data_IF_459891593153
#
_entry.id   IF_459891593153
#
_cell.length_a   1.000
_cell.length_b   1.000
_cell.length_c   1.000
_cell.angle_alpha   90.00
_cell.angle_beta   90.00
_cell.angle_gamma   90.00
#
_symmetry.space_group_name_H-M   'P 1'
#
loop_
_entity.id
_entity.type
_entity.pdbx_description
1 polymer ?
#
# COMPACT_ATOMS: atom_id res chain seq x y z
N UNK A 1 -0.35 -10.79 -0.78
CA UNK A 1 -1.25 -9.63 -0.84
C UNK A 1 -2.06 -9.43 0.53
N UNK A 2 -2.03 -9.82 1.43
CA UNK A 2 -2.36 -9.61 2.72
C UNK A 2 -1.50 -9.02 3.84
N UNK A 3 -0.75 -9.39 3.31
CA UNK A 3 0.83 -9.18 4.45
C UNK A 3 1.40 -7.60 3.70
N UNK A 4 1.29 -7.76 2.71
CA UNK A 4 1.52 -6.26 2.02
C UNK A 4 0.88 -5.04 1.81
N UNK A 5 -0.39 -5.47 1.88
CA UNK A 5 -1.33 -4.38 2.51
C UNK A 5 -1.41 -4.11 4.01
N UNK A 6 -0.78 -4.50 4.92
CA UNK A 6 -0.75 -4.66 6.64
C UNK A 6 0.70 -3.90 6.52
N UNK A 7 1.14 -4.10 5.47
CA UNK A 7 2.83 -3.44 5.46
C UNK A 7 2.64 -2.24 5.23
N UNK A 8 2.09 -1.74 3.84
CA UNK A 8 1.86 -0.59 3.17
C UNK A 8 0.89 0.59 4.46
N UNK A 9 0.33 0.05 4.98
CA UNK A 9 -0.24 0.95 5.94
C UNK A 9 0.37 1.19 7.40
N UNK A 10 0.73 0.58 7.49
CA UNK A 10 1.60 0.83 8.75
C UNK A 10 3.18 1.94 8.15
N UNK A 11 3.37 1.69 7.24
CA UNK A 11 4.14 2.71 6.29
C UNK A 11 3.48 4.06 6.27
N UNK A 12 2.36 3.71 6.29
CA UNK A 12 1.60 5.18 5.94
C UNK A 12 1.58 5.90 7.49
N UNK A 13 0.89 4.88 8.62
CA UNK A 13 0.85 5.61 9.81
C UNK A 13 2.33 6.04 10.83
N UNK A 14 3.74 5.73 10.26
CA UNK A 14 4.82 6.20 10.26
C UNK A 14 5.00 7.52 9.49
N UNK A 15 4.37 7.58 8.65
CA UNK A 15 4.88 8.76 7.44
C UNK A 15 5.78 8.58 6.53
N UNK A 16 5.97 7.03 6.33
CA UNK A 16 7.05 6.69 5.06
C UNK A 16 6.01 6.47 4.09
N UNK A 17 5.72 7.53 3.21
CA UNK A 17 5.22 7.63 2.08
C UNK A 17 5.41 6.93 1.13
N UNK A 18 6.50 7.18 0.47
CA UNK A 18 7.10 6.42 -0.89
C UNK A 18 7.50 5.40 -0.67
N UNK A 19 7.87 4.74 0.74
CA UNK A 19 7.24 2.76 0.46
C UNK A 19 5.80 1.97 0.53
N UNK A 20 5.08 3.33 1.65
CA UNK A 20 3.61 2.81 1.31
C UNK A 20 3.16 2.63 0.03
N UNK A 21 3.76 3.63 -1.03
CA UNK A 21 3.18 4.06 -2.09
C UNK A 21 3.58 2.87 -2.97
N UNK A 22 4.70 2.43 -3.18
CA UNK A 22 5.47 1.47 -3.70
C UNK A 22 5.08 0.04 -3.71
N UNK A 23 4.70 -0.51 -1.95
CA UNK A 23 4.21 -1.33 -1.79
C UNK A 23 2.75 -1.73 -2.32
N UNK A 24 1.94 -0.50 -2.19
CA UNK A 24 0.63 -0.63 -2.91
C UNK A 24 0.17 -0.35 -4.12
N UNK A 25 1.69 0.04 -5.06
CA UNK A 25 1.34 -0.29 -6.32
C UNK A 25 2.02 -1.83 -6.95
N UNK A 26 3.05 -2.39 -6.28
CA UNK A 26 2.96 -3.96 -6.01
C UNK A 26 1.38 -4.66 -6.05
N UNK A 27 0.81 -4.28 -4.82
CA UNK A 27 -0.30 -5.03 -4.71
C UNK A 27 -1.08 -4.54 -5.59
N UNK A 28 -1.40 -3.55 -6.38
CA UNK A 28 -1.88 -3.11 -7.31
C UNK A 28 -2.29 -4.32 -8.33
N UNK A 29 -0.98 -4.13 -8.97
CA UNK A 29 -0.46 -5.01 -9.85
C UNK A 29 -0.60 -6.73 -9.66
N UNK A 30 -0.74 -7.10 -8.30
CA UNK A 30 -1.60 -8.65 -8.05
C UNK A 30 -2.69 -8.38 -8.43
N UNK A 31 -3.66 -7.64 -7.40
CA UNK A 31 -4.98 -7.26 -7.64
C UNK A 31 -5.74 -7.45 -9.16
N UNK A 32 -5.19 -6.34 -9.90
CA UNK A 32 -5.12 -6.25 -11.42
C UNK A 32 -5.33 -8.00 -11.92
N UNK A 33 -4.58 -8.91 -11.93
CA UNK A 33 -4.54 -9.97 -12.14
C UNK A 33 -5.82 -10.85 -11.62
N UNK A 34 -6.04 -10.64 -10.37
CA UNK A 34 -7.06 -11.68 -9.32
C UNK A 34 -8.09 -11.37 -9.89
N UNK A 35 -8.82 -10.21 -10.11
CA UNK A 35 -10.22 -9.92 -10.82
C UNK A 35 -10.89 -9.63 -9.98
N UNK A 36 -10.50 -8.99 -8.63
CA UNK A 36 -11.08 -8.93 -7.58
C UNK A 36 -11.47 -7.52 -7.46
N UNK A 37 -13.08 -7.29 -7.59
CA UNK A 37 -13.25 -5.72 -7.61
C UNK A 37 -13.14 -5.10 -6.59
N UNK A 38 -13.37 -5.72 -5.16
CA UNK A 38 -12.96 -5.02 -3.87
C UNK A 38 -12.22 -4.64 -3.43
N UNK A 39 -10.93 -5.26 -3.63
CA UNK A 39 -9.62 -5.50 -3.70
C UNK A 39 -8.74 -4.57 -4.35
N UNK A 40 -9.38 -4.76 -5.27
CA UNK A 40 -8.68 -3.51 -6.49
C UNK A 40 -9.22 -1.90 -5.98
N UNK A 41 -10.48 -1.69 -5.80
CA UNK A 41 -10.74 -0.75 -5.60
C UNK A 41 -9.63 -0.12 -4.17
N UNK A 42 -10.44 -0.89 -3.21
CA UNK A 42 -9.35 -0.61 -1.64
C UNK A 42 -7.86 -0.44 -2.40
N UNK A 43 -7.43 -0.88 -2.91
CA UNK A 43 -5.72 -0.29 -3.45
C UNK A 43 -5.76 0.79 -3.72
N UNK A 44 -6.82 0.86 -4.74
CA UNK A 44 -6.81 2.12 -5.85
C UNK A 44 -6.80 3.56 -4.39
N UNK A 45 -7.96 2.86 -3.79
CA UNK A 45 -8.38 4.22 -2.54
C UNK A 45 -7.29 4.20 -1.37
N UNK A 46 -6.36 3.31 -1.09
CA UNK A 46 -5.33 3.68 -0.09
C UNK A 46 -3.98 4.19 -1.07
N UNK A 47 -3.57 4.48 -2.28
CA UNK A 47 -3.19 4.82 -3.22
C UNK A 47 -3.26 6.34 -3.07
N UNK A 48 -4.61 6.69 -3.47
CA UNK A 48 -4.92 8.01 -3.12
C UNK A 48 -4.65 8.70 -2.00
N UNK A 49 -4.89 7.98 -0.72
CA UNK A 49 -5.10 8.34 0.23
C UNK A 49 -3.47 8.73 0.83
N UNK A 50 -2.36 7.79 0.30
CA UNK A 50 -1.13 8.02 0.19
C UNK A 50 -0.63 9.72 -0.80
N UNK A 51 -1.08 9.74 -1.80
CA UNK A 51 -0.96 10.83 -2.24
C UNK A 51 -1.58 12.39 -1.75
N UNK A 52 -2.88 11.81 -0.44
CA UNK A 52 -3.27 13.47 -0.17
C UNK A 52 -2.26 13.53 1.26
N UNK A 53 -1.86 12.43 1.59
CA UNK A 53 -0.80 12.40 2.72
C UNK A 53 0.70 13.01 1.93
N UNK A 54 0.77 13.83 0.53
CA UNK A 54 1.86 13.95 -0.24
C UNK A 54 1.75 15.37 -0.24
N UNK A 55 0.10 15.56 -0.29
CA UNK A 55 -0.61 17.05 -0.63
C UNK A 55 -0.48 17.22 -2.17
N UNK A 56 -0.26 16.01 -2.68
CA UNK A 56 -0.44 15.61 -4.47
C UNK A 56 -2.28 15.47 -4.81
N UNK A 57 -2.95 16.12 -4.05
CA UNK A 57 -4.60 16.18 -4.41
C UNK A 57 -4.92 15.77 -5.79
N UNK A 58 -4.29 16.33 -6.32
CA UNK A 58 -4.83 16.04 -8.39
C UNK A 58 -4.14 14.92 -8.80
N UNK A 59 -3.12 14.10 -8.21
CA UNK A 59 -2.86 12.34 -8.26
C UNK A 59 -3.43 11.92 -7.39
N UNK A 60 -4.23 12.19 -6.55
CA UNK A 60 -5.40 11.60 -5.26
C UNK A 60 -6.15 11.12 -6.54
N UNK A 61 -6.84 12.31 -6.69
CA UNK A 61 -7.91 12.26 -7.40
C UNK A 61 -8.29 11.76 -8.66
N UNK A 62 -6.85 10.89 -9.93
CA UNK A 62 -6.73 10.24 -10.65
C UNK A 62 -7.22 9.00 -10.48
N UNK A 63 -6.78 8.25 -8.55
CA UNK A 63 -6.99 7.02 -8.16
C UNK A 63 -7.85 7.04 -7.43
N UNK A 64 -8.60 7.96 -7.42
CA UNK A 64 -10.00 8.01 -6.66
C UNK A 64 -11.15 7.83 -7.73
N UNK A 65 -10.83 8.58 -8.83
CA UNK A 65 -11.45 8.58 -9.79
C UNK A 65 -11.28 7.07 -11.06
N UNK A 66 -10.35 6.26 -10.62
CA UNK A 66 -10.15 4.97 -10.92
C UNK A 66 -10.94 3.66 -9.95
N UNK A 67 -11.04 4.36 -9.11
CA UNK A 67 -11.61 3.35 -7.74
C UNK A 67 -13.14 2.75 -7.61
N UNK A 68 -13.56 4.36 -7.95
CA UNK A 68 -15.10 4.85 -8.07
C UNK A 68 -15.43 4.20 -9.55
N UNK A 69 -14.97 4.02 -10.41
CA UNK A 69 -14.96 3.69 -11.70
C UNK A 69 -15.35 1.79 -11.03
N UNK A 70 -14.53 1.18 -10.33
CA UNK A 70 -14.55 -0.09 -10.31
C UNK A 70 -15.89 -0.30 -9.27
N UNK A 71 -15.56 0.22 -8.70
CA UNK A 71 -16.66 0.35 -7.83
C UNK A 71 -18.43 0.20 -7.95
N UNK A 72 -18.39 1.30 -9.31
CA UNK A 72 -19.82 1.90 -10.05
C UNK A 72 -20.01 0.21 -10.54
N UNK A 73 -18.79 -0.10 -11.36
CA UNK A 73 -19.06 -1.00 -12.68
C UNK A 73 -19.04 -2.63 -11.76
N UNK A 74 -19.33 -2.48 -10.83
CA UNK A 74 -19.24 -4.39 -9.92
C UNK A 74 -20.06 -4.02 -8.87
N UNK A 75 -20.69 -2.77 -8.44
CA UNK A 75 -21.63 -2.57 -7.79
C UNK A 75 -21.22 -2.68 -5.79
N UNK A 76 -19.62 -2.52 -5.48
CA UNK A 76 -18.89 -3.00 -4.36
C UNK A 76 -20.24 -1.52 -3.01
N UNK A 77 -20.56 -1.77 -2.76
CA UNK A 77 -21.32 -1.34 -1.94
C UNK A 77 -20.82 -0.68 -0.67
N UNK A 78 -20.02 -1.81 0.17
CA UNK A 78 -19.26 -1.65 1.05
C UNK A 78 -17.83 -0.04 1.12
N UNK A 79 -17.79 0.07 0.02
CA UNK A 79 -16.71 1.38 -0.25
C UNK A 79 -17.42 2.26 -0.84
N UNK A 80 -18.87 2.47 -1.52
CA UNK A 80 -19.47 3.80 -1.61
C UNK A 80 -19.51 5.08 -1.06
N UNK A 81 -19.48 5.08 0.53
CA UNK A 81 -19.28 5.81 0.97
C UNK A 81 -17.83 6.61 1.70
N UNK A 82 -16.86 5.36 1.42
CA UNK A 82 -15.47 6.14 1.81
C UNK A 82 -15.01 6.55 0.49
N UNK A 83 -15.08 5.93 -0.91
CA UNK A 83 -14.90 6.40 -1.65
C UNK A 83 -15.94 8.31 -2.08
N UNK A 84 -16.20 8.20 -1.81
CA UNK A 84 -17.31 9.73 -1.65
C UNK A 84 -16.78 10.65 -0.96
N UNK A 85 -16.31 10.56 0.35
CA UNK A 85 -15.98 11.07 0.97
C UNK A 85 -14.36 11.14 1.09
N UNK A 86 -13.46 10.34 0.30
CA UNK A 86 -12.11 10.80 -0.43
C UNK A 86 -12.26 12.09 -0.89
N UNK A 87 -12.81 11.68 -1.97
CA UNK A 87 -13.28 12.54 -2.90
C UNK A 87 -13.58 13.79 -2.72
N UNK A 88 -14.84 13.92 -1.70
CA UNK A 88 -14.95 15.09 -1.46
C UNK A 88 -13.68 16.15 -0.49
N UNK A 89 -13.03 14.96 0.02
CA UNK A 89 -12.06 16.00 1.08
C UNK A 89 -10.80 16.38 0.10
N UNK A 90 -10.61 15.83 -1.34
CA UNK A 90 -9.99 15.93 -1.85
C UNK A 90 -9.80 17.29 -2.91
N UNK A 91 -11.28 17.43 -3.26
CA UNK A 91 -11.73 18.34 -4.01
C UNK A 91 -11.59 19.81 -3.21
N UNK A 92 -11.77 19.37 -1.36
CA UNK A 92 -11.92 20.28 -0.95
C UNK A 92 -10.87 21.17 -0.60
N UNK A 93 -9.51 20.46 -0.27
CA UNK A 93 -8.34 20.56 -0.75
C UNK A 93 -7.50 21.42 -1.54
N UNK A 94 -8.30 21.54 -2.80
CA UNK A 94 -8.06 21.90 -3.92
C UNK A 94 -8.74 23.25 -4.40
N UNK A 95 -9.36 23.80 -3.00
CA UNK A 95 -10.46 24.65 -2.85
C UNK A 95 -11.66 24.80 -3.86
N UNK A 96 -11.54 23.49 -4.66
CA UNK A 96 -13.09 23.03 -5.67
C UNK A 96 -14.24 22.90 -4.65
N UNK A 97 -14.85 23.64 -3.91
CA UNK A 97 -16.32 23.78 -3.35
C UNK A 97 -17.60 22.80 -4.28
N UNK A 98 -17.64 23.09 -5.54
CA UNK A 98 -18.64 22.98 -6.13
C UNK A 98 -18.67 21.40 -6.03
N UNK A 99 -17.42 21.04 -6.57
CA UNK A 99 -17.11 19.43 -6.40
C UNK A 99 -17.49 19.08 -5.17
N UNK A 100 -16.17 19.33 -4.13
CA UNK A 100 -16.65 18.97 -3.09
C UNK A 100 -17.81 19.00 -2.16
N UNK A 101 -19.17 19.98 -2.50
CA UNK A 101 -20.36 19.91 -2.28
C UNK A 101 -21.37 18.49 -2.99
N UNK A 102 -20.37 17.74 -4.04
CA UNK A 102 -21.32 17.21 -4.72
C UNK A 102 -21.01 16.12 -4.24
N UNK A 103 -20.01 15.57 -3.64
CA UNK A 103 -19.15 14.08 -3.43
C UNK A 103 -19.47 14.05 -1.79
N UNK A 104 -19.25 15.11 -1.09
CA UNK A 104 -19.77 15.48 0.74
C UNK A 104 -21.31 14.99 0.65
N UNK A 105 -22.06 15.48 0.09
CA UNK A 105 -23.41 15.40 -0.38
C UNK A 105 -23.63 13.97 -0.48
N UNK A 106 -23.25 13.18 -1.36
CA UNK A 106 -23.32 12.09 -2.16
C UNK A 106 -22.60 11.04 -0.96
N UNK A 107 -21.93 11.68 -0.44
CA UNK A 107 -21.64 10.87 1.55
C UNK A 107 -22.40 10.45 2.20
N UNK A 108 -23.51 11.78 2.87
CA UNK A 108 -24.09 11.71 3.15
C UNK A 108 -25.26 11.56 2.92
N UNK A 109 -25.63 11.21 1.94
CA UNK A 109 -26.74 10.39 1.60
C UNK A 109 -26.67 8.64 2.29
N UNK A 110 -25.67 8.01 1.52
CA UNK A 110 -25.06 6.88 1.85
C UNK A 110 -25.06 6.96 3.46
N UNK A 111 -24.42 7.76 4.13
CA UNK A 111 -24.17 7.54 5.59
C UNK A 111 -25.96 7.17 6.30
N UNK A 112 -26.82 8.41 5.58
CA UNK A 112 -28.34 8.55 6.60
C UNK A 112 -28.75 7.12 6.19
N UNK A 113 -28.61 6.63 4.76
CA UNK A 113 -29.21 5.14 4.29
C UNK A 113 -28.80 4.54 5.55
N UNK A 114 -27.55 4.10 5.82
CA UNK A 114 -27.00 3.18 6.62
C UNK A 114 -26.99 3.41 8.03
N UNK A 115 -27.22 4.52 8.19
CA UNK A 115 -27.76 5.00 9.73
C UNK A 115 -26.49 5.04 10.40
N UNK A 116 -25.59 5.68 10.01
CA UNK A 116 -24.21 5.57 10.77
C UNK A 116 -24.17 6.79 11.34
N UNK A 117 -24.47 7.19 12.76
CA UNK A 117 -23.92 8.49 13.55
C UNK A 117 -22.35 9.44 13.11
N UNK A 118 -21.22 8.35 13.02
CA UNK A 118 -20.41 8.64 12.87
C UNK A 118 -19.83 9.11 11.33
N UNK A 119 -20.32 8.57 10.68
CA UNK A 119 -20.31 8.76 8.66
C UNK A 119 -21.61 10.12 8.82
N UNK A 120 -22.35 10.03 8.76
CA UNK A 120 -23.37 11.16 9.21
C UNK A 120 -22.67 12.35 9.56
N UNK A 121 -21.62 12.09 11.12
CA UNK A 121 -21.23 13.11 10.84
C UNK A 121 -20.22 13.97 10.48
N UNK A 122 -18.98 12.99 10.20
CA UNK A 122 -18.22 13.02 9.34
C UNK A 122 -18.79 14.27 8.06
N UNK A 123 -19.75 13.53 7.27
CA UNK A 123 -20.02 13.96 6.25
C UNK A 123 -21.02 15.37 6.26
N UNK A 124 -21.65 15.69 7.33
CA UNK A 124 -21.84 17.24 7.81
C UNK A 124 -20.89 17.77 8.32
N UNK A 125 -19.72 17.37 8.96
CA UNK A 125 -18.40 18.21 9.03
C UNK A 125 -17.92 18.98 7.43
N UNK A 126 -17.81 18.04 6.64
CA UNK A 126 -17.18 18.36 5.27
C UNK A 126 -18.01 19.49 4.71
N UNK A 127 -19.37 19.15 4.27
CA UNK A 127 -20.72 19.87 4.12
C UNK A 127 -20.37 21.84 4.69
N UNK A 128 -20.69 21.35 5.88
CA UNK A 128 -20.45 22.36 7.02
C UNK A 128 -19.07 23.50 6.56
N UNK A 129 -17.45 22.62 6.75
CA UNK A 129 -16.51 23.61 5.50
C UNK A 129 -16.78 24.14 3.99
N UNK A 130 -17.56 23.00 3.27
CA UNK A 130 -18.06 23.94 1.68
C UNK A 130 -18.80 24.63 1.84
N UNK A 131 -19.89 24.55 2.86
CA UNK A 131 -20.81 26.23 2.76
C UNK A 131 -20.44 26.96 3.57
N UNK A 132 -19.22 26.68 4.38
CA UNK A 132 -18.65 28.25 4.80
C UNK A 132 -17.92 28.92 3.54
N UNK A 133 -16.78 28.00 2.83
CA UNK A 133 -16.45 28.74 1.53
C UNK A 133 -17.44 29.35 0.44
N UNK A 134 -18.58 28.47 0.52
CA UNK A 134 -19.38 29.20 -0.88
C UNK A 134 -19.81 30.47 -0.26
N UNK A 135 -19.66 30.97 1.00
CA UNK A 135 -20.69 31.75 1.93
C UNK A 135 -21.86 31.69 2.79
N UNK A 136 -22.54 30.82 2.60
CA UNK A 136 -23.57 29.88 2.80
C UNK A 136 -23.20 29.61 4.16
N UNK A 137 -23.50 30.70 4.62
CA UNK A 137 -23.14 30.73 6.69
C UNK A 137 -24.94 30.20 7.29
N UNK A 138 -26.07 30.10 6.79
CA UNK A 138 -26.89 29.41 7.18
C UNK A 138 -27.19 27.80 7.04
N UNK A 139 -26.88 27.55 6.12
CA UNK A 139 -26.47 25.78 5.84
C UNK A 139 -25.02 25.53 6.07
N UNK A 140 -23.53 26.10 6.37
CA UNK A 140 -23.01 25.69 7.10
C UNK A 140 -23.38 25.49 8.64
N UNK A 141 -24.03 26.59 9.23
CA UNK A 141 -24.32 26.35 10.80
C UNK A 141 -24.73 25.03 11.06
N UNK A 142 -25.78 25.23 10.00
CA UNK A 142 -27.03 23.97 10.59
C UNK A 142 -25.96 22.35 10.31
N UNK A 143 -25.31 22.58 8.90
CA UNK A 143 -24.52 21.29 8.88
C UNK A 143 -23.19 20.82 10.26
N UNK A 144 -22.86 22.45 10.67
CA UNK A 144 -21.59 22.20 11.98
C UNK A 144 -22.51 21.44 12.98
N UNK A 145 -23.74 22.12 13.27
CA UNK A 145 -24.34 22.09 14.67
C UNK A 145 -24.98 20.48 14.68
N UNK A 146 -25.61 20.16 13.37
CA UNK A 146 -26.11 18.93 13.19
C UNK A 146 -24.43 17.63 13.19
N UNK A 147 -23.41 17.93 13.15
CA UNK A 147 -22.97 17.22 12.70
C UNK A 147 -21.98 16.54 13.83
N UNK A 148 -21.40 18.07 14.84
CA UNK A 148 -21.50 17.60 15.90
C UNK A 148 -22.08 16.83 16.95
N UNK A 149 -23.37 17.13 16.99
CA UNK A 149 -24.23 16.11 17.80
C UNK A 149 -23.86 14.76 17.24
N UNK A 150 -24.24 14.03 15.89
CA UNK A 150 -23.83 12.84 15.26
C UNK A 150 -22.33 12.59 16.24
N UNK A 151 -21.48 13.23 16.17
CA UNK A 151 -20.37 12.80 16.07
C UNK A 151 -19.40 12.77 17.72
N UNK A 152 -20.46 13.34 18.82
CA UNK A 152 -20.40 13.29 19.98
C UNK A 152 -21.68 11.83 20.28
N UNK A 153 -22.43 11.95 19.37
CA UNK A 153 -23.07 10.33 19.67
C UNK A 153 -22.39 9.10 19.35
N UNK A 154 -21.50 9.27 18.58
CA UNK A 154 -20.67 8.68 17.58
C UNK A 154 -19.42 8.42 18.87
N UNK A 155 -18.57 8.98 19.55
CA UNK A 155 -17.59 9.38 20.43
C UNK A 155 -16.35 9.35 19.51
N UNK A 156 -16.50 10.09 18.46
CA UNK A 156 -15.39 10.48 16.98
C UNK A 156 -15.24 12.09 17.58
N UNK A 157 -14.23 11.70 18.63
CA UNK A 157 -13.54 12.97 19.44
C UNK A 157 -12.20 14.00 18.52
N UNK A 158 -12.03 12.54 17.74
CA UNK A 158 -10.85 13.52 16.10
C UNK A 158 -12.02 14.44 15.55
N UNK A 159 -12.88 13.64 14.77
CA UNK A 159 -13.74 15.04 14.29
C UNK A 159 -14.49 15.62 14.43
N UNK A 160 -14.84 15.70 15.91
CA UNK A 160 -15.72 16.62 16.64
C UNK A 160 -14.60 17.55 16.84
N UNK A 161 -13.54 17.56 17.04
CA UNK A 161 -12.62 18.98 16.95
C UNK A 161 -12.61 19.74 16.20
N UNK A 162 -12.40 18.81 14.86
CA UNK A 162 -12.28 19.86 13.63
C UNK A 162 -13.68 20.17 13.07
N UNK A 163 -14.68 19.62 13.21
CA UNK A 163 -15.86 20.53 13.37
C UNK A 163 -16.02 21.61 14.48
N UNK A 164 -16.13 21.92 15.74
CA UNK A 164 -16.24 22.61 16.20
C UNK A 164 -14.91 23.62 16.17
N UNK A 165 -13.81 23.50 15.71
CA UNK A 165 -12.64 24.84 15.13
C UNK A 165 -13.74 24.97 13.79
N UNK A 166 -14.37 24.27 12.95
CA UNK A 166 -14.85 24.82 11.29
C UNK A 166 -16.24 25.89 12.20
N UNK A 167 -16.50 25.28 13.53
CA UNK A 167 -17.99 26.12 13.45
C UNK A 167 -17.31 27.83 14.35
N UNK A 168 -16.32 27.38 14.94
CA UNK A 168 -15.29 28.84 15.38
C UNK A 168 -15.28 29.76 14.15
N UNK A 169 -14.62 29.00 13.25
CA UNK A 169 -14.78 29.56 12.03
C UNK A 169 -15.33 30.48 11.58
N UNK A 170 -16.71 29.43 11.11
CA UNK A 170 -17.88 30.34 10.83
C UNK A 170 -18.48 31.27 11.69
N UNK A 171 -18.29 31.09 13.22
CA UNK A 171 -18.93 32.41 13.91
C UNK A 171 -17.99 33.32 13.71
N UNK A 172 -16.58 33.21 13.41
CA UNK A 172 -15.31 34.54 13.84
C UNK A 172 -15.92 35.19 12.02
N UNK A 173 -16.22 34.56 11.07
CA UNK A 173 -16.41 35.02 9.83
C UNK A 173 -17.69 35.92 9.57
N UNK A 174 -18.93 35.65 10.70
CA UNK A 174 -20.38 36.33 10.62
C UNK A 174 -20.23 37.46 11.93
N UNK A 175 -18.32 37.75 12.49
CA UNK A 175 -18.23 38.55 13.29
C UNK A 175 -19.10 37.93 15.39
N UNK A 176 -19.56 36.98 15.33
CA UNK A 176 -20.00 36.22 16.32
C UNK A 176 -18.54 35.25 17.81
N UNK A 177 -17.91 36.79 17.97
CA UNK A 177 -16.73 36.26 18.54
C UNK A 177 -17.00 35.85 20.25
N UNK A 178 -17.76 35.93 20.34
CA UNK A 178 -17.72 35.01 21.80
C UNK A 178 -18.12 33.37 21.43
N UNK A 179 -19.15 33.21 20.10
CA UNK A 179 -19.28 32.12 20.29
C UNK A 179 -17.96 31.35 19.63
N UNK A 180 -17.36 32.21 18.45
CA UNK A 180 -16.29 31.63 18.06
C UNK A 180 -15.45 31.29 19.08
N UNK A 181 -14.69 31.90 20.11
CA UNK A 181 -14.00 31.81 20.99
C UNK A 181 -14.54 30.50 22.12
N UNK A 182 -15.61 30.20 21.81
CA UNK A 182 -16.42 29.25 22.96
C UNK A 182 -15.88 27.75 22.36
N UNK A 183 -16.02 27.94 20.56
CA UNK A 183 -16.09 26.43 19.98
C UNK A 183 -14.48 26.08 19.82
N UNK A 184 -13.70 27.20 19.53
CA UNK A 184 -11.95 27.12 19.47
C UNK A 184 -11.73 26.61 20.93
N UNK A 185 -12.25 26.96 21.70
CA UNK A 185 -11.88 26.41 23.13
C UNK A 185 -12.32 24.88 23.51
N UNK A 186 -13.24 24.63 23.06
CA UNK A 186 -14.02 23.39 22.86
C UNK A 186 -13.16 22.38 22.24
N UNK A 187 -12.94 22.72 20.84
CA UNK A 187 -11.85 21.91 20.05
C UNK A 187 -10.94 21.92 20.98
N UNK A 188 -9.78 22.60 20.93
CA UNK A 188 -9.01 22.51 21.66
C UNK A 188 -8.54 22.00 23.34
N UNK A 189 -9.59 21.93 23.91
CA UNK A 189 -9.98 21.11 24.85
C UNK A 189 -10.16 19.49 24.57
N UNK A 190 -10.51 19.48 23.79
CA UNK A 190 -10.90 17.60 23.28
C UNK A 190 -9.40 17.40 22.89
N UNK A 191 -8.65 18.32 21.68
CA UNK A 191 -7.48 17.83 21.32
C UNK A 191 -6.51 17.53 22.11
N UNK A 192 -6.14 18.41 23.24
CA UNK A 192 -5.60 18.45 24.15
C UNK A 192 -5.42 16.81 25.37
N UNK A 193 -7.16 16.89 25.69
CA UNK A 193 -7.74 15.72 25.92
C UNK A 193 -7.18 14.16 25.81
N UNK A 194 -7.11 14.20 24.47
CA UNK A 194 -6.76 12.78 23.22
C UNK A 194 -5.43 13.23 23.13
N UNK A 195 -4.74 13.95 23.18
CA UNK A 195 -3.43 14.04 22.38
C UNK A 195 -3.45 14.06 21.05
N UNK A 196 -3.92 14.89 20.35
CA UNK A 196 -4.51 15.24 18.89
C UNK A 196 -3.73 16.71 18.74
N UNK A 197 -2.09 16.36 18.52
CA UNK A 197 -0.91 17.75 18.79
C UNK A 197 -1.50 18.44 17.28
N UNK A 198 -2.01 18.00 16.24
CA UNK A 198 -1.83 19.10 15.19
C UNK A 198 -3.36 19.73 15.30
N UNK A 199 -4.47 19.12 15.60
CA UNK A 199 -5.57 19.43 16.03
C UNK A 199 -5.18 20.62 17.52
N UNK A 200 -4.65 20.75 17.95
CA UNK A 200 -4.28 21.13 19.62
C UNK A 200 -3.94 22.76 18.81
N UNK A 201 -2.73 22.18 18.22
CA UNK A 201 -2.13 23.49 17.16
C UNK A 201 -3.06 23.99 16.51
N UNK A 202 -3.74 23.29 15.80
CA UNK A 202 -4.68 24.55 14.53
C UNK A 202 -5.89 25.25 15.53
N UNK A 203 -6.09 25.04 16.70
CA UNK A 203 -7.24 25.09 17.74
C UNK A 203 -6.70 26.57 18.38
N UNK A 204 -4.86 26.27 18.71
CA UNK A 204 -4.14 27.36 19.31
C UNK A 204 -3.83 28.38 18.61
N UNK A 205 -3.98 28.47 17.34
CA UNK A 205 -3.52 28.96 16.45
C UNK A 205 -4.46 29.72 16.34
N UNK A 206 -5.93 29.35 15.97
CA UNK A 206 -6.86 29.71 15.85
C UNK A 206 -7.59 31.30 16.94
N UNK A 207 -7.54 30.74 18.02
CA UNK A 207 -7.59 31.47 19.01
C UNK A 207 -6.38 32.31 19.80
N UNK A 208 -5.29 32.34 19.00
CA UNK A 208 -4.30 33.78 18.93
C UNK A 208 -4.58 34.41 18.23
N UNK A 209 -4.80 34.08 16.69
CA UNK A 209 -5.47 35.20 16.13
C UNK A 209 -7.34 35.79 16.38
N UNK A 210 -7.74 34.80 16.84
CA UNK A 210 -9.19 35.55 17.28
C UNK A 210 -8.82 36.76 18.86
N UNK A 211 -8.03 36.34 19.99
CA UNK A 211 -7.64 37.08 20.78
C UNK A 211 -7.13 38.69 20.01
N UNK A 212 -6.24 38.33 19.17
CA UNK A 212 -5.39 39.39 18.89
C UNK A 212 -6.67 40.33 18.06
N UNK A 213 -8.03 39.53 17.25
CA UNK A 213 -8.87 40.52 16.58
C UNK A 213 -9.93 40.97 17.56
N UNK A 214 -10.11 40.73 18.62
CA UNK A 214 -10.83 41.51 20.02
C UNK A 214 -10.08 42.03 20.66
N UNK A 215 -8.92 42.19 20.13
CA UNK A 215 -7.81 43.04 21.41
C UNK A 215 -7.58 42.79 22.85
N UNK A 216 -7.74 41.33 22.94
CA UNK A 216 -7.32 40.92 24.43
C UNK A 216 -6.49 40.65 24.23
N UNK A 217 -4.89 41.49 24.56
CA UNK A 217 -3.28 41.11 24.34
C UNK A 217 -2.59 40.27 25.22
N UNK A 218 -3.72 39.73 26.59
CA UNK A 218 -3.16 38.66 27.47
C UNK A 218 -3.17 37.53 26.71
N UNK A 219 -4.85 37.37 26.64
CA UNK A 219 -4.84 36.12 26.10
C UNK A 219 -3.88 35.71 24.88
N UNK A 220 -4.26 36.82 23.79
CA UNK A 220 -3.18 36.37 22.62
C UNK A 220 -1.90 36.17 23.02
N UNK A 221 -1.26 37.06 23.93
CA UNK A 221 0.64 36.51 24.20
C UNK A 221 0.17 34.97 25.16
N UNK A 222 -1.01 35.21 25.84
CA UNK A 222 -0.42 33.39 26.30
C UNK A 222 -0.84 31.93 25.46
N UNK A 223 -1.52 32.07 24.20
CA UNK A 223 -1.75 32.05 22.86
C UNK A 223 -0.67 31.65 21.81
N UNK A 224 0.20 32.76 22.21
CA UNK A 224 1.26 32.54 21.00
C UNK A 224 2.37 32.13 21.55
N UNK A 225 2.43 31.86 23.05
CA UNK A 225 3.62 30.83 23.80
C UNK A 225 2.96 29.96 23.81
N UNK A 226 1.78 29.35 23.98
CA UNK A 226 0.97 28.35 23.97
C UNK A 226 1.65 27.46 22.62
N UNK A 227 0.98 28.33 21.43
CA UNK A 227 1.09 27.77 19.85
C UNK A 227 3.20 27.30 20.05
N UNK A 228 4.19 28.44 20.43
CA UNK A 228 5.45 28.07 20.16
C UNK A 228 5.81 26.39 20.86
N UNK A 229 5.30 26.41 22.04
CA UNK A 229 5.66 25.33 22.78
C UNK A 229 4.72 24.33 22.23
N UNK A 230 4.02 23.89 21.42
CA UNK A 230 3.00 23.00 20.66
C UNK A 230 4.19 22.55 19.00
N UNK A 231 4.56 23.60 18.26
CA UNK A 231 5.47 23.50 17.29
C UNK A 231 6.51 22.94 17.68
N UNK A 232 7.08 23.65 18.68
CA UNK A 232 8.79 22.87 19.21
C UNK A 232 8.16 21.21 19.37
N UNK A 233 7.32 21.05 19.69
CA UNK A 233 6.73 19.52 20.08
C UNK A 233 5.96 18.63 19.20
N UNK A 234 5.84 19.28 17.58
CA UNK A 234 5.42 18.99 16.72
C UNK A 234 6.60 18.66 15.67
N UNK A 235 7.47 19.89 15.86
CA UNK A 235 9.11 19.62 15.15
C UNK A 235 9.51 18.33 15.59
N UNK A 236 9.86 17.89 16.90
CA UNK A 236 10.78 16.99 17.73
C UNK A 236 9.60 15.85 17.44
N UNK A 237 8.85 15.77 17.32
CA UNK A 237 7.95 14.65 16.99
C UNK A 237 7.85 13.65 15.56
N UNK A 238 7.91 14.84 14.55
CA UNK A 238 8.24 14.68 13.48
C UNK A 238 10.09 14.34 12.80
N UNK A 239 11.03 14.97 13.49
CA UNK A 239 12.15 14.72 13.44
C UNK A 239 12.75 13.04 13.71
N UNK A 240 11.54 12.89 15.13
CA UNK A 240 11.85 11.43 15.50
C UNK A 240 11.05 10.43 14.69
N UNK A 241 10.21 11.00 13.63
CA UNK A 241 9.50 9.72 12.52
C UNK A 241 10.33 9.73 11.33
N UNK A 242 10.82 10.86 11.29
CA UNK A 242 11.94 11.34 10.10
C UNK A 242 13.15 10.47 10.04
N UNK A 243 13.48 9.96 11.27
CA UNK A 243 14.60 9.66 11.96
C UNK A 243 14.13 7.49 11.56
N UNK A 244 13.09 7.56 12.63
CA UNK A 244 12.43 5.96 12.26
C UNK A 244 12.24 5.89 10.78
N UNK A 245 11.89 6.90 9.75
CA UNK A 245 11.68 6.77 8.56
C UNK A 245 13.23 5.93 8.01
N UNK A 246 14.31 6.55 7.82
CA UNK A 246 15.23 6.75 7.81
C UNK A 246 15.57 5.21 8.01
N UNK A 247 15.69 4.94 9.35
CA UNK A 247 16.12 3.77 9.94
C UNK A 247 14.90 2.59 9.48
N UNK A 248 14.27 3.06 9.52
CA UNK A 248 13.45 1.48 8.82
C UNK A 248 13.63 1.44 7.22
N UNK A 249 13.77 2.41 6.59
CA UNK A 249 13.83 2.24 4.70
C UNK A 249 15.43 1.30 5.06
N UNK A 250 16.70 1.62 5.88
CA UNK A 250 18.06 1.22 6.13
C UNK A 250 17.45 -0.89 6.24
N UNK A 251 16.96 -1.06 7.49
CA UNK A 251 16.83 -2.18 7.72
C UNK A 251 16.35 -2.70 6.38
N UNK A 252 15.26 -2.21 5.79
CA UNK A 252 14.59 -2.92 4.81
C UNK A 252 15.50 -3.37 3.21
N UNK A 253 16.23 -2.09 3.20
CA UNK A 253 17.20 -2.30 2.24
C UNK A 253 18.08 -3.73 2.56
N UNK A 254 19.05 -3.96 4.04
CA UNK A 254 19.51 -4.67 4.37
C UNK A 254 19.02 -5.84 4.19
N UNK A 255 17.58 -6.18 4.05
CA UNK A 255 17.26 -7.78 4.22
C UNK A 255 16.82 -7.74 2.57
N UNK A 256 16.92 -6.83 1.78
CA UNK A 256 16.72 -7.01 0.13
C UNK A 256 18.03 -7.68 -0.04
N UNK A 257 18.79 -6.89 0.62
CA UNK A 257 19.80 -7.30 -0.04
C UNK A 257 20.74 -7.98 0.46
N UNK A 258 19.93 -9.01 1.69
CA UNK A 258 20.62 -10.42 2.07
C UNK A 258 19.52 -11.74 1.50
N UNK A 259 18.11 -11.41 1.00
CA UNK A 259 17.67 -12.40 0.28
C UNK A 259 18.51 -12.26 -0.81
N UNK A 260 18.93 -11.10 -1.25
CA UNK A 260 19.05 -11.07 -2.89
C UNK A 260 20.69 -12.29 -2.94
N UNK A 261 21.39 -11.74 -1.53
CA UNK A 261 22.82 -12.68 -1.87
C UNK A 261 22.28 -14.04 -1.17
N UNK A 262 21.37 -14.51 -0.74
CA UNK A 262 20.71 -15.62 -0.68
C UNK A 262 20.36 -16.54 -1.51
N UNK A 263 19.60 -15.48 -2.84
CA UNK A 263 19.16 -16.30 -3.89
C UNK A 263 20.28 -16.60 -5.10
N UNK A 264 21.07 -15.52 -4.75
CA UNK A 264 22.86 -15.81 -5.84
C UNK A 264 23.26 -17.14 -5.21
N UNK A 265 23.43 -17.14 -3.84
CA UNK A 265 24.42 -18.23 -3.48
C UNK A 265 23.76 -19.35 -3.84
N UNK A 266 22.31 -19.51 -3.82
CA UNK A 266 21.24 -20.77 -4.18
C UNK A 266 21.66 -20.69 -5.73
N UNK A 267 21.99 -19.62 -6.91
CA UNK A 267 21.91 -19.96 -7.58
C UNK A 267 23.19 -20.49 -8.04
N UNK A 268 24.05 -20.18 -7.43
CA UNK A 268 26.00 -20.79 -7.62
C UNK A 268 25.97 -21.68 -7.43
N UNK A 269 25.09 -22.51 -6.04
CA UNK A 269 24.94 -23.65 -5.66
C UNK A 269 24.56 -24.41 -6.69
N UNK A 270 23.96 -24.57 -7.33
CA UNK A 270 22.50 -25.39 -8.27
C UNK A 270 23.90 -25.26 -9.93
N UNK A 271 24.49 -23.98 -9.83
CA UNK A 271 25.24 -23.93 -11.09
C UNK A 271 26.90 -24.98 -11.30
N UNK A 272 26.97 -24.71 -9.82
CA UNK A 272 28.34 -26.04 -9.47
C UNK A 272 27.42 -27.33 -9.51
N UNK A 273 26.56 -27.64 -8.85
CA UNK A 273 25.94 -28.69 -9.09
C UNK A 273 25.91 -29.20 -10.41
N UNK A 274 25.21 -28.45 -11.32
CA UNK A 274 25.55 -28.67 -12.96
C UNK A 274 26.38 -29.34 -13.68
N UNK A 275 27.88 -28.24 -13.27
CA UNK A 275 29.10 -28.60 -13.54
C UNK A 275 29.35 -29.44 -13.22
N UNK A 276 29.19 -30.35 -11.66
CA UNK A 276 29.96 -31.41 -11.16
C UNK A 276 28.89 -32.16 -12.07
N UNK A 277 27.79 -32.40 -12.39
CA UNK A 277 26.73 -33.47 -12.87
C UNK A 277 27.71 -33.93 -14.57
N UNK A 278 27.97 -32.54 -14.86
CA UNK A 278 28.17 -32.52 -16.93
C UNK A 278 29.83 -32.70 -16.59
N UNK A 279 30.35 -32.99 -15.63
CA UNK A 279 31.67 -33.63 -15.56
C UNK A 279 31.59 -35.19 -15.20
N UNK A 280 31.24 -35.49 -14.07
CA UNK A 280 30.89 -36.71 -13.45
C UNK A 280 30.62 -37.67 -14.30
N UNK A 281 28.84 -37.83 -15.18
CA UNK A 281 28.19 -38.47 -16.17
C UNK A 281 29.11 -38.70 -17.19
N UNK A 282 29.85 -37.61 -18.07
CA UNK A 282 30.42 -38.11 -19.31
C UNK A 282 31.89 -39.00 -18.68
N UNK A 283 32.65 -38.05 -17.36
CA UNK A 283 33.28 -39.56 -17.22
C UNK A 283 33.18 -40.48 -16.50
N UNK A 284 32.44 -40.87 -16.02
CA UNK A 284 31.85 -42.10 -15.25
C UNK A 284 31.70 -42.90 -17.16
N UNK A 285 31.06 -42.58 -17.96
CA UNK A 285 30.83 -43.26 -18.82
C UNK A 285 32.04 -43.60 -19.78
N UNK A 286 33.10 -43.31 -19.57
CA UNK A 286 34.54 -43.13 -19.78
C UNK A 286 35.53 -44.01 -19.61
N UNK A 287 35.21 -43.99 -18.15
CA UNK A 287 35.72 -44.76 -17.18
C UNK A 287 35.12 -46.42 -17.88
N UNK A 288 34.05 -46.37 -17.40
CA UNK A 288 33.29 -47.87 -18.15
C UNK A 288 33.75 -48.06 -19.25
N UNK A 289 33.83 -47.60 -20.24
CA UNK A 289 34.43 -47.72 -21.24
C UNK A 289 36.02 -48.08 -21.50
N UNK A 290 36.58 -47.90 -20.63
CA UNK A 290 38.00 -47.69 -20.52
C UNK A 290 38.30 -49.36 -19.77
N UNK A 291 36.91 -49.13 -18.55
CA UNK A 291 37.60 -50.63 -17.69
C UNK A 291 37.11 -51.69 -18.85
N UNK A 292 36.32 -52.04 -19.81
CA UNK A 292 35.87 -52.78 -20.71
C UNK A 292 36.84 -53.69 -21.51
N UNK A 293 37.74 -52.51 -21.09
CA UNK A 293 39.65 -53.29 -21.98
C UNK A 293 40.31 -54.16 -20.95
N UNK A 294 40.37 -54.05 -20.23
CA UNK A 294 41.10 -54.90 -18.89
C UNK A 294 40.05 -56.11 -18.42
N UNK A 295 40.97 -57.06 -17.83
CA UNK A 295 40.51 -58.16 -17.37
C UNK A 295 39.15 -58.03 -16.30
N UNK A 296 38.44 -57.77 -16.32
CA UNK A 296 36.84 -57.16 -15.30
C UNK A 296 35.69 -58.42 -15.69
N UNK A 297 35.12 -58.92 -14.21
CA UNK A 297 34.31 -59.72 -14.53
C UNK A 297 33.12 -59.28 -15.57
N UNK A 298 32.93 -60.13 -16.76
CA UNK A 298 31.75 -59.67 -17.46
C UNK A 298 30.23 -59.00 -16.90
N UNK A 299 29.79 -59.67 -15.55
CA UNK A 299 28.98 -59.55 -14.89
C UNK A 299 28.92 -58.08 -14.37
N UNK A 300 29.77 -57.40 -13.84
CA UNK A 300 30.07 -56.16 -13.46
C UNK A 300 30.00 -54.95 -14.19
N UNK A 301 30.94 -55.33 -15.72
CA UNK A 301 31.26 -54.22 -17.00
C UNK A 301 30.02 -54.25 -17.44
N UNK A 302 28.77 -55.46 -17.67
CA UNK A 302 27.72 -54.91 -17.93
C UNK A 302 26.27 -53.92 -17.23
N UNK A 303 26.75 -54.48 -15.44
CA UNK A 303 25.90 -53.41 -15.03
C UNK A 303 26.39 -52.28 -14.95
N UNK A 304 27.83 -51.79 -14.93
CA UNK A 304 28.16 -50.41 -14.96
C UNK A 304 27.96 -49.98 -16.55
N UNK A 305 28.06 -50.87 -17.59
CA UNK A 305 27.64 -50.44 -18.80
C UNK A 305 25.91 -49.55 -18.86
N UNK A 306 25.11 -50.52 -18.23
CA UNK A 306 23.64 -50.09 -18.46
C UNK A 306 23.60 -48.79 -17.68
N UNK A 307 24.02 -49.32 -16.52
CA UNK A 307 24.13 -47.70 -15.37
C UNK A 307 24.64 -46.35 -16.09
N UNK A 308 25.44 -46.50 -16.77
CA UNK A 308 26.75 -45.28 -17.22
C UNK A 308 26.16 -44.98 -18.37
N UNK A 309 24.92 -45.74 -19.24
CA UNK A 309 24.03 -45.13 -20.12
C UNK A 309 23.16 -44.89 -19.83
N UNK A 310 22.39 -45.31 -18.76
CA UNK A 310 21.11 -44.54 -17.94
C UNK A 310 21.58 -43.06 -17.59
N UNK A 311 22.47 -43.02 -16.92
CA UNK A 311 22.90 -41.59 -16.60
C UNK A 311 23.43 -40.40 -17.50
N UNK A 312 24.13 -41.06 -19.15
CA UNK A 312 24.39 -40.31 -20.06
C UNK A 312 22.77 -39.81 -20.67
N UNK A 313 22.20 -40.86 -20.52
CA UNK A 313 20.59 -40.17 -21.33
C UNK A 313 19.85 -39.82 -20.54
N UNK A 314 19.63 -39.40 -19.00
CA UNK A 314 19.26 -38.75 -17.90
C UNK A 314 19.98 -37.24 -18.04
N UNK A 315 21.24 -37.33 -18.49
CA UNK A 315 22.03 -36.12 -18.39
C UNK A 315 21.79 -35.03 -19.59
N UNK A 316 21.97 -35.99 -20.58
CA UNK A 316 21.25 -35.56 -22.09
C UNK A 316 20.00 -35.14 -22.50
N UNK A 317 19.09 -35.14 -21.43
CA UNK A 317 17.59 -35.31 -20.89
C UNK A 317 17.71 -34.14 -20.88
N UNK A 318 18.28 -33.78 -19.30
CA UNK A 318 18.12 -32.75 -18.81
C UNK A 318 18.85 -31.40 -19.75
N UNK A 319 20.02 -31.68 -20.19
CA UNK A 319 20.66 -30.57 -20.57
C UNK A 319 19.76 -30.09 -22.39
N UNK A 320 19.30 -30.77 -22.99
CA UNK A 320 18.46 -30.49 -24.02
C UNK A 320 16.77 -30.19 -23.56
N UNK A 321 16.33 -30.35 -22.55
CA UNK A 321 14.89 -30.05 -22.44
C UNK A 321 14.70 -28.58 -22.49
N UNK A 322 15.72 -27.81 -21.67
CA UNK A 322 15.42 -26.35 -22.00
C UNK A 322 15.35 -25.69 -23.89
N UNK A 323 15.96 -26.88 -24.22
CA UNK A 323 16.01 -26.08 -26.01
C UNK A 323 15.12 -26.83 -26.48
N UNK A 324 15.11 -28.01 -26.23
CA UNK A 324 13.55 -28.99 -27.05
C UNK A 324 12.64 -28.02 -26.92
N UNK A 325 12.31 -27.94 -24.98
CA UNK A 325 10.86 -27.30 -25.13
C UNK A 325 10.82 -25.92 -25.35
N UNK A 326 12.14 -25.27 -26.44
CA UNK A 326 11.50 -23.48 -26.90
C UNK A 326 11.34 -24.01 -28.23
N UNK A 327 11.72 -25.71 -28.87
CA UNK A 327 11.54 -25.82 -30.49
C UNK A 327 10.21 -26.14 -30.38
N UNK A 328 9.82 -27.26 -29.22
CA UNK A 328 8.45 -27.73 -29.32
C UNK A 328 7.18 -26.61 -29.07
N UNK A 329 7.38 -25.52 -28.48
CA UNK A 329 6.67 -24.42 -28.33
C UNK A 329 6.20 -24.94 -26.95
N UNK A 330 6.88 -25.83 -26.33
CA UNK A 330 6.43 -26.61 -24.59
C UNK A 330 5.48 -27.42 -24.80
N UNK A 331 5.02 -28.19 -26.65
CA UNK A 331 4.27 -29.57 -26.60
C UNK A 331 4.42 -30.37 -26.20
N UNK A 332 3.74 -31.15 -24.89
CA UNK A 332 4.62 -32.16 -24.61
C UNK A 332 5.34 -33.49 -25.49
N UNK A 333 3.94 -33.76 -26.31
CA UNK A 333 4.41 -35.09 -27.45
C UNK A 333 5.47 -34.80 -28.45
N UNK A 334 5.48 -33.66 -28.74
CA UNK A 334 7.08 -33.51 -29.39
C UNK A 334 8.47 -33.29 -28.62
N UNK A 335 8.20 -32.98 -27.36
CA UNK A 335 9.00 -33.53 -26.67
C UNK A 335 9.39 -34.70 -26.17
N UNK A 336 8.82 -35.85 -25.95
CA UNK A 336 8.71 -36.83 -25.65
C UNK A 336 8.96 -37.91 -26.84
N UNK A 337 8.40 -37.52 -28.44
CA UNK A 337 9.14 -38.08 -29.69
C UNK A 337 10.99 -37.68 -29.60
N UNK A 338 11.14 -36.50 -29.59
CA UNK A 338 12.40 -35.93 -29.52
C UNK A 338 13.76 -36.78 -28.64
N UNK A 339 12.98 -37.36 -27.33
CA UNK A 339 13.24 -38.08 -26.29
C UNK A 339 13.72 -39.49 -26.54
N UNK A 340 12.80 -40.03 -27.41
CA UNK A 340 12.54 -41.35 -27.79
C UNK A 340 13.47 -41.45 -29.24
N UNK A 341 13.24 -40.56 -29.72
CA UNK A 341 13.93 -40.80 -31.15
C UNK A 341 15.84 -40.28 -30.44
N UNK A 342 16.39 -39.82 -29.34
CA UNK A 342 17.65 -39.30 -28.69
C UNK A 342 17.80 -41.20 -27.99
N UNK A 343 16.71 -41.71 -26.96
CA UNK A 343 17.11 -43.02 -26.60
C UNK A 343 17.48 -43.98 -27.69
N UNK A 344 16.55 -44.05 -28.84
CA UNK A 344 16.94 -45.34 -30.36
C UNK A 344 18.56 -45.26 -31.06
N UNK A 345 18.83 -43.14 -30.63
CA UNK A 345 20.32 -43.53 -30.89
C UNK A 345 21.38 -44.30 -30.07
N UNK A 346 21.33 -44.09 -28.76
CA UNK A 346 22.41 -44.59 -27.83
C UNK A 346 22.13 -45.75 -27.17
N UNK A 347 20.77 -46.67 -27.42
CA UNK A 347 20.67 -48.40 -27.26
C UNK A 347 21.78 -48.94 -28.24
N UNK A 348 21.73 -48.56 -29.69
CA UNK A 348 22.64 -49.70 -30.39
C UNK A 348 24.04 -49.17 -30.29
N UNK A 349 24.43 -47.84 -29.61
CA UNK A 349 26.08 -47.71 -29.37
C UNK A 349 26.32 -48.88 -28.20
N UNK A 350 25.55 -49.00 -26.89
CA UNK A 350 25.42 -49.83 -26.41
C UNK A 350 25.64 -51.34 -26.47
N UNK A 351 25.13 -52.17 -28.05
CA UNK A 351 25.42 -53.06 -28.60
C UNK A 351 26.31 -53.39 -28.83
N UNK A 352 27.25 -52.45 -29.61
CA UNK A 352 28.78 -52.39 -29.87
C UNK A 352 29.69 -52.33 -29.35
N UNK A 353 29.65 -52.58 -27.44
CA UNK A 353 30.69 -52.22 -26.31
C UNK A 353 30.15 -53.54 -25.92
N UNK A 354 28.92 -54.28 -26.27
CA UNK A 354 29.19 -55.82 -25.87
C UNK A 354 29.91 -56.98 -26.74
#
# INVERSE_FOLDING_TARGET
SRSTGILANTFMKIGNYPRALELNIEKLKIEEKRNNPHNLASVLMNIGIVYVMQEEYTRALEYYARADSVIRKHSVERLQYNIALNIGDAYDRLDNSDSAFIYYSRSLEIAKAGGDPDNIGISMTGLGHTYRKLGNNLESLLHYQTGIRNLQEAHDDETLCEAALGLAKLYEQINKFDSAGHYANLSLSIARADGFLSKELDAAQFLTDHYKRIRDIDSAFTYVSYVRGLNDSVNSKDKIRESQVISSNEQFRQLELEEDRAEQRKKRFQQLQMLLIAIFIPGFFLITLFLSRIDVPLKLIRLLGVLSLLFLFEYLTLLLHPTVARLTHHTPVYEILIFVGLAAILIPAHHRLE
#
